data_IF_006928218133
#
_entry.id   IF_006928218133
#
_cell.length_a   1.000
_cell.length_b   1.000
_cell.length_c   1.000
_cell.angle_alpha   90.00
_cell.angle_beta   90.00
_cell.angle_gamma   90.00
#
_symmetry.space_group_name_H-M   'P 1'
#
loop_
_entity.id
_entity.type
_entity.pdbx_description
1 polymer ?
#
# COMPACT_ATOMS: atom_id res chain seq x y z
N UNK A 1 21.46 -2.37 27.39
CA UNK A 1 21.17 -3.46 26.11
C UNK A 1 20.35 -2.09 25.37
N UNK A 2 21.29 -1.97 24.04
CA UNK A 2 20.74 -0.36 23.22
C UNK A 2 20.00 -1.58 22.21
N UNK A 3 18.40 -1.32 22.33
CA UNK A 3 17.36 -1.87 21.46
C UNK A 3 17.60 -0.66 20.45
N UNK A 4 17.80 -0.45 19.34
CA UNK A 4 17.60 0.32 18.19
C UNK A 4 17.04 -0.86 16.75
N UNK A 5 15.73 -0.53 17.32
CA UNK A 5 14.76 -1.42 16.45
C UNK A 5 15.27 -0.50 14.97
N UNK A 6 15.84 -1.67 13.87
CA UNK A 6 16.79 -1.19 13.14
C UNK A 6 15.20 -1.73 11.83
N UNK A 7 14.91 -0.70 11.53
CA UNK A 7 14.14 -0.53 10.37
C UNK A 7 14.59 -1.37 8.86
N UNK A 8 14.55 -2.31 8.14
CA UNK A 8 15.09 -3.05 7.09
C UNK A 8 13.66 -3.21 6.09
N UNK A 9 13.91 -2.78 5.21
CA UNK A 9 13.48 -3.00 3.76
C UNK A 9 13.30 -4.65 3.42
N UNK A 10 12.06 -5.42 3.32
CA UNK A 10 12.14 -6.78 2.57
C UNK A 10 11.21 -6.22 0.89
N UNK A 11 11.53 -7.82 0.49
CA UNK A 11 10.63 -7.23 -0.89
C UNK A 11 9.27 -8.50 -0.06
N UNK A 12 8.63 -7.45 -0.64
CA UNK A 12 6.91 -8.91 -0.86
C UNK A 12 6.45 -9.30 -2.07
N UNK A 13 7.06 -11.14 -1.53
CA UNK A 13 6.78 -12.13 -2.58
C UNK A 13 5.01 -12.15 -2.86
N UNK A 14 4.64 -11.53 -3.47
CA UNK A 14 3.64 -11.57 -4.21
C UNK A 14 3.51 -13.07 -5.23
N UNK A 15 2.39 -13.49 -5.03
CA UNK A 15 2.20 -14.42 -6.26
C UNK A 15 1.86 -13.76 -7.96
N UNK A 16 2.45 -14.19 -8.93
CA UNK A 16 2.29 -13.71 -10.09
C UNK A 16 1.35 -13.02 -10.54
N UNK A 17 -0.10 -13.80 -9.58
CA UNK A 17 -1.01 -13.75 -11.00
C UNK A 17 -2.44 -13.09 -9.82
N UNK A 18 -1.88 -12.80 -8.53
CA UNK A 18 -3.14 -11.93 -7.98
C UNK A 18 -2.60 -10.40 -7.48
N UNK A 19 -2.03 -9.76 -8.18
CA UNK A 19 -2.22 -8.48 -7.65
C UNK A 19 -2.19 -7.44 -8.68
N UNK A 20 -2.81 -6.17 -8.36
CA UNK A 20 -3.13 -5.59 -9.17
C UNK A 20 -2.05 -4.79 -10.14
N UNK A 21 -2.52 -4.28 -10.86
CA UNK A 21 -1.44 -3.55 -11.65
C UNK A 21 -0.62 -2.58 -11.70
N UNK A 22 0.45 -2.44 -11.83
CA UNK A 22 0.94 -1.25 -11.50
C UNK A 22 0.22 0.24 -11.88
N UNK A 23 0.26 1.07 -10.89
CA UNK A 23 -0.60 1.98 -10.71
C UNK A 23 -0.05 3.06 -9.86
N UNK A 24 -0.05 4.44 -9.76
CA UNK A 24 -0.39 5.48 -8.97
C UNK A 24 -1.07 6.45 -8.76
N UNK A 25 -1.26 7.12 -7.62
CA UNK A 25 -1.99 8.11 -7.29
C UNK A 25 -3.33 7.41 -6.79
N UNK A 26 -3.46 6.14 -6.06
CA UNK A 26 -4.23 5.59 -5.74
C UNK A 26 -4.56 5.62 -4.10
N UNK A 27 -5.64 5.54 -3.51
CA UNK A 27 -5.87 5.64 -1.94
C UNK A 27 -5.32 4.12 -1.80
N UNK A 28 -4.97 4.17 -0.41
CA UNK A 28 -4.37 3.12 0.70
C UNK A 28 -4.63 2.85 1.76
N UNK A 29 -5.29 2.23 2.51
CA UNK A 29 -5.79 2.09 3.85
C UNK A 29 -5.54 0.91 4.59
N UNK A 30 -4.90 0.65 5.66
CA UNK A 30 -5.07 -0.50 6.37
C UNK A 30 -6.25 -0.90 7.16
N UNK A 31 -7.07 -2.33 7.17
CA UNK A 31 -8.24 -2.57 8.02
C UNK A 31 -7.95 -3.78 8.71
N UNK A 32 -7.65 -3.73 9.83
CA UNK A 32 -6.93 -5.34 10.75
C UNK A 32 -5.98 -5.75 10.07
N UNK A 33 -5.74 -6.64 9.38
CA UNK A 33 -4.60 -7.15 8.84
C UNK A 33 -4.60 -6.75 7.01
N UNK A 34 -4.83 -6.07 6.86
CA UNK A 34 -5.75 -5.84 5.80
C UNK A 34 -5.45 -4.69 4.83
N UNK A 35 -4.36 -4.47 3.84
CA UNK A 35 -4.34 -3.54 3.30
C UNK A 35 -5.33 -3.40 2.32
N UNK A 36 -6.48 -2.03 1.84
CA UNK A 36 -6.91 -1.82 0.59
C UNK A 36 -6.65 -0.93 -0.11
N UNK A 37 -6.58 -0.81 -1.61
CA UNK A 37 -6.34 -0.31 -1.93
C UNK A 37 -7.85 0.20 -3.22
N UNK A 38 -7.88 1.62 -3.22
CA UNK A 38 -8.77 1.71 -4.44
C UNK A 38 -8.25 2.84 -5.73
N UNK A 39 -8.69 2.22 -6.98
CA UNK A 39 -8.36 3.11 -7.99
C UNK A 39 -6.90 3.61 -8.06
N UNK A 40 -6.86 4.79 -8.81
CA UNK A 40 -5.87 5.19 -9.14
C UNK A 40 -5.66 5.27 -10.88
N UNK A 41 -4.45 5.21 -11.55
CA UNK A 41 -3.95 5.63 -12.59
C UNK A 41 -2.83 4.22 -13.12
N UNK A 42 -3.31 3.93 -14.54
CA UNK A 42 -2.28 3.09 -14.96
C UNK A 42 -1.49 3.34 -15.86
N UNK A 43 -0.94 4.69 -16.01
CA UNK A 43 -0.96 5.04 -17.43
C UNK A 43 -1.34 5.35 -18.26
N UNK A 44 -2.84 5.06 -18.62
CA UNK A 44 -3.45 4.91 -19.64
C UNK A 44 -4.63 5.66 -19.19
N UNK A 45 -5.56 4.80 -18.17
CA UNK A 45 -6.92 5.17 -17.62
C UNK A 45 -6.74 5.08 -16.15
N UNK A 46 -8.04 5.88 -15.74
CA UNK A 46 -8.22 6.11 -14.59
C UNK A 46 -8.86 4.65 -14.35
N UNK A 47 -8.33 4.39 -12.88
CA UNK A 47 -9.30 3.16 -12.41
C UNK A 47 -9.98 3.22 -11.24
N UNK A 48 -11.23 2.11 -10.89
CA UNK A 48 -12.09 2.40 -10.29
C UNK A 48 -12.64 0.85 -9.55
N UNK A 49 -11.46 0.21 -9.36
CA UNK A 49 -11.35 -1.14 -8.91
C UNK A 49 -10.78 -0.95 -7.20
N UNK A 50 -11.42 -2.01 -6.70
CA UNK A 50 -10.58 -2.17 -5.34
C UNK A 50 -9.74 -3.47 -5.20
N UNK A 51 -9.16 -3.39 -4.73
CA UNK A 51 -7.82 -4.70 -4.43
C UNK A 51 -7.64 -4.73 -2.69
N UNK A 52 -7.24 -5.82 -2.06
CA UNK A 52 -6.92 -6.53 -0.61
C UNK A 52 -6.56 -7.06 -0.67
N UNK A 53 -4.92 -6.86 -0.03
CA UNK A 53 -3.42 -7.63 0.42
C UNK A 53 -3.87 -8.48 1.87
N UNK A 54 -3.93 -9.42 2.06
CA UNK A 54 -4.05 -10.03 3.26
C UNK A 54 -2.49 -10.09 3.67
N UNK A 55 -2.01 -8.87 4.78
CA UNK A 55 -0.84 -9.49 5.41
C UNK A 55 -0.49 -10.28 6.38
N UNK A 56 -1.57 -11.20 6.98
CA UNK A 56 -2.02 -12.39 7.74
C UNK A 56 -1.41 -11.97 9.20
N UNK A 57 -0.35 -13.07 9.57
CA UNK A 57 0.70 -12.98 10.95
C UNK A 57 1.84 -11.42 10.67
N UNK A 58 2.12 -11.33 9.44
CA UNK A 58 3.15 -9.67 9.80
C UNK A 58 2.47 -8.85 10.11
N UNK A 59 0.83 -8.66 10.35
CA UNK A 59 0.13 -7.16 10.72
C UNK A 59 0.76 -6.84 12.03
N UNK A 60 1.79 -7.44 13.06
CA UNK A 60 1.71 -7.32 14.36
C UNK A 60 2.87 -6.21 14.09
N UNK A 61 3.70 -6.10 13.16
CA UNK A 61 4.61 -5.22 13.21
C UNK A 61 4.41 -4.24 11.77
N UNK A 62 3.39 -4.31 10.80
CA UNK A 62 3.33 -3.56 9.81
C UNK A 62 2.03 -2.35 10.13
N UNK A 63 2.09 -1.68 11.08
CA UNK A 63 1.05 -0.52 10.78
C UNK A 63 2.16 0.23 9.93
N UNK A 64 1.41 0.39 8.97
CA UNK A 64 2.14 0.95 7.35
C UNK A 64 1.34 2.30 7.34
N UNK A 65 1.46 3.79 8.01
CA UNK A 65 0.97 4.58 7.72
C UNK A 65 1.47 5.36 5.66
N UNK A 66 0.06 5.11 5.51
CA UNK A 66 0.87 6.24 4.14
C UNK A 66 -0.74 6.38 3.51
N UNK A 67 -1.05 7.16 4.06
CA UNK A 67 -2.31 8.25 3.39
C UNK A 67 -1.00 9.02 2.81
N UNK A 68 -1.08 8.37 1.72
CA UNK A 68 0.02 8.79 0.93
C UNK A 68 -0.36 10.33 0.04
N UNK A 69 0.16 11.19 0.72
CA UNK A 69 0.68 13.10 0.46
C UNK A 69 -0.27 13.47 -0.77
N UNK A 70 -1.75 13.22 -0.70
CA UNK A 70 -2.54 13.80 -2.09
C UNK A 70 -3.29 14.46 -1.54
N UNK A 71 -2.98 15.46 -0.78
CA UNK A 71 -3.46 16.94 -0.28
C UNK A 71 -2.38 18.08 -0.98
N UNK A 72 -1.57 17.67 -1.69
CA UNK A 72 -0.64 19.22 -2.13
C UNK A 72 -0.46 19.03 -3.91
N UNK A 73 -1.36 18.71 -4.22
CA UNK A 73 -2.03 19.08 -5.88
C UNK A 73 -2.57 19.98 -5.86
N UNK A 74 -3.25 20.80 -5.19
CA UNK A 74 -4.42 21.45 -5.02
C UNK A 74 -3.53 23.24 -4.51
N UNK A 75 -2.82 23.41 -4.58
CA UNK A 75 -2.06 24.79 -4.69
C UNK A 75 -0.26 25.01 -5.25
N UNK A 76 -0.41 24.83 -6.58
CA UNK A 76 0.18 25.48 -7.36
C UNK A 76 -0.49 26.07 -9.31
#
# INVERSE_FOLDING_TARGET
MNLREQLNWFPCELQPSTHPCARDGHTAVTVASNIVIFGGHNGQVALDDCWTLDMGLYSIYATAVCAILMTFYLLS
#
